data_IF_081351765421
#
_entry.id   IF_081351765421
#
_cell.length_a   1.000
_cell.length_b   1.000
_cell.length_c   1.000
_cell.angle_alpha   90.00
_cell.angle_beta   90.00
_cell.angle_gamma   90.00
#
_symmetry.space_group_name_H-M   'P 1'
#
loop_
_entity.id
_entity.type
_entity.pdbx_description
1 polymer ?
#
# COMPACT_ATOMS: atom_id res chain seq x y z
N UNK A 1 22.10 -14.51 19.01
CA UNK A 1 20.53 -14.70 18.78
C UNK A 1 20.25 -13.28 18.00
N UNK A 2 19.30 -13.30 16.72
CA UNK A 2 18.80 -12.23 16.28
C UNK A 2 17.95 -10.99 17.30
N UNK A 3 18.46 -9.97 16.88
CA UNK A 3 17.76 -9.02 17.04
C UNK A 3 17.15 -8.03 16.07
N UNK A 4 15.93 -8.07 16.10
CA UNK A 4 14.68 -7.35 14.71
C UNK A 4 14.24 -6.46 15.51
N UNK A 5 14.57 -5.49 14.96
CA UNK A 5 14.07 -3.96 15.99
C UNK A 5 12.67 -3.80 14.71
N UNK A 6 11.64 -3.49 14.25
CA UNK A 6 10.29 -2.70 13.87
C UNK A 6 9.61 -1.33 14.34
N UNK A 7 10.15 -0.33 12.99
CA UNK A 7 9.66 0.73 13.32
C UNK A 7 8.50 1.30 12.71
N UNK A 8 7.55 1.63 13.47
CA UNK A 8 6.04 1.70 12.75
C UNK A 8 6.01 3.36 13.08
N UNK A 9 5.82 4.69 11.75
CA UNK A 9 5.20 5.74 12.12
C UNK A 9 3.69 6.28 12.44
N UNK A 10 3.68 6.85 13.74
CA UNK A 10 2.74 6.47 14.52
C UNK A 10 1.91 7.55 13.60
N UNK A 11 0.13 7.34 12.86
CA UNK A 11 -0.20 8.05 12.20
C UNK A 11 0.28 8.57 11.19
N UNK A 12 0.70 8.13 10.52
CA UNK A 12 1.96 8.72 9.43
C UNK A 12 1.49 9.72 8.65
N UNK A 13 0.39 9.88 7.55
CA UNK A 13 -0.43 10.65 7.02
C UNK A 13 -0.44 11.38 7.89
N UNK A 14 -1.43 11.39 8.70
CA UNK A 14 -2.19 12.62 9.70
C UNK A 14 -0.90 13.54 10.22
N UNK A 15 0.35 12.93 10.64
CA UNK A 15 1.30 13.74 11.18
C UNK A 15 2.42 14.32 10.15
N UNK A 16 2.62 13.66 8.73
CA UNK A 16 3.11 14.96 7.65
C UNK A 16 2.00 16.43 7.66
N UNK A 17 0.78 15.69 7.18
CA UNK A 17 -0.11 16.58 7.14
C UNK A 17 -0.07 17.79 7.82
N UNK A 18 0.00 17.44 9.60
CA UNK A 18 0.29 18.26 10.81
C UNK A 18 1.55 19.07 10.98
N UNK A 19 2.75 18.68 9.91
CA UNK A 19 3.75 18.97 9.51
C UNK A 19 4.11 19.85 8.67
N UNK A 20 2.98 19.92 7.62
CA UNK A 20 2.32 20.74 6.62
C UNK A 20 1.59 22.00 7.30
N UNK A 21 1.06 21.80 7.67
CA UNK A 21 -0.44 22.48 8.74
C UNK A 21 0.04 22.18 9.63
N UNK A 22 0.49 23.58 10.53
CA UNK A 22 0.42 23.01 12.31
C UNK A 22 -1.01 23.24 13.02
N UNK A 23 -1.86 24.15 12.42
CA UNK A 23 -3.71 24.41 12.62
C UNK A 23 -4.14 23.16 12.83
N UNK A 24 -3.42 21.92 12.52
CA UNK A 24 -4.48 20.75 12.48
C UNK A 24 -3.94 20.03 13.82
N UNK A 25 -2.98 20.04 14.31
CA UNK A 25 -2.29 19.81 15.63
C UNK A 25 -3.84 19.73 16.77
N UNK A 26 -3.98 18.58 17.72
CA UNK A 26 -5.22 18.37 18.40
C UNK A 26 -6.52 18.19 18.15
N UNK A 27 -6.64 18.60 16.33
CA UNK A 27 -8.01 17.85 15.60
C UNK A 27 -8.16 16.62 15.56
N UNK A 28 -9.31 15.87 15.41
CA UNK A 28 -9.79 14.98 14.74
C UNK A 28 -9.47 14.74 13.27
N UNK A 29 -8.16 14.67 12.54
CA UNK A 29 -7.64 14.54 11.67
C UNK A 29 -7.95 13.36 10.54
N UNK A 30 -8.61 13.40 9.22
CA UNK A 30 -9.32 12.23 8.52
C UNK A 30 -8.31 12.71 7.30
N UNK A 31 -7.17 11.69 6.71
CA UNK A 31 -7.05 12.09 5.35
C UNK A 31 -7.32 10.60 4.96
N UNK A 32 -8.05 10.90 3.62
CA UNK A 32 -8.48 10.05 2.29
C UNK A 32 -9.31 10.52 1.30
N UNK A 33 -10.30 9.98 1.20
CA UNK A 33 -11.88 10.72 0.72
C UNK A 33 -12.30 11.91 1.40
N UNK A 34 -12.63 13.04 1.06
CA UNK A 34 -13.99 13.60 1.41
C UNK A 34 -15.40 13.41 1.85
N UNK A 35 -16.22 13.39 2.45
CA UNK A 35 -17.61 13.15 2.27
C UNK A 35 -18.37 13.76 1.12
N UNK A 36 -17.96 14.94 0.88
CA UNK A 36 -18.30 15.47 -0.72
C UNK A 36 -17.87 14.82 -1.92
N UNK A 37 -17.14 13.55 -2.03
CA UNK A 37 -16.77 12.68 -2.62
C UNK A 37 -17.39 11.87 -3.45
N UNK A 38 -18.50 11.45 -2.25
CA UNK A 38 -19.77 10.44 -2.60
C UNK A 38 -19.03 9.01 -2.62
N UNK A 39 -17.92 8.70 -2.46
CA UNK A 39 -17.55 7.26 -2.46
C UNK A 39 -15.65 7.40 -1.72
N UNK A 40 -15.31 6.31 -1.34
CA UNK A 40 -14.11 6.54 -0.50
C UNK A 40 -13.79 6.05 0.96
N UNK A 41 -12.72 5.95 1.27
CA UNK A 41 -12.63 5.55 2.43
C UNK A 41 -11.44 6.42 3.32
N UNK A 42 -11.48 6.34 4.29
CA UNK A 42 -10.60 6.22 5.52
C UNK A 42 -8.96 6.09 4.69
N UNK A 43 -7.77 6.76 4.65
CA UNK A 43 -6.79 6.31 4.35
C UNK A 43 -5.80 6.58 5.61
N UNK A 44 -6.00 7.15 6.24
CA UNK A 44 -5.70 7.51 7.53
C UNK A 44 -6.34 8.80 8.87
N UNK A 45 -6.16 8.18 9.99
CA UNK A 45 -7.26 9.13 10.84
C UNK A 45 -5.85 9.40 12.46
N UNK A 46 -6.39 10.59 12.43
CA UNK A 46 -5.14 10.96 14.34
C UNK A 46 -6.02 10.01 15.29
N UNK A 47 -5.60 10.31 16.61
CA UNK A 47 -5.66 9.02 17.70
C UNK A 47 -6.93 10.47 18.15
N UNK A 48 -7.64 11.54 17.97
CA UNK A 48 -8.60 12.21 18.30
C UNK A 48 -9.89 11.58 17.73
N UNK A 49 -9.59 11.22 16.34
CA UNK A 49 -10.67 10.64 15.80
C UNK A 49 -10.77 9.04 15.61
N UNK A 50 -10.12 8.58 16.31
CA UNK A 50 -10.07 7.30 16.44
C UNK A 50 -10.94 7.16 18.20
N UNK A 51 -11.12 8.05 18.75
CA UNK A 51 -12.27 8.19 19.78
C UNK A 51 -13.08 8.25 19.48
N UNK A 52 -13.49 8.89 18.36
CA UNK A 52 -14.98 8.85 17.58
C UNK A 52 -15.39 7.32 16.71
N UNK A 53 -14.07 6.39 16.81
CA UNK A 53 -14.26 4.59 16.58
C UNK A 53 -13.80 5.13 14.91
N UNK A 54 -13.52 6.00 14.49
CA UNK A 54 -12.72 5.90 13.32
C UNK A 54 -11.38 4.85 13.40
N UNK A 55 -11.18 4.33 11.87
CA UNK A 55 -10.00 3.38 11.76
C UNK A 55 -10.13 3.68 9.84
N UNK A 56 -8.69 3.11 9.99
CA UNK A 56 -8.34 2.98 8.10
C UNK A 56 -9.14 1.92 7.84
N UNK A 57 -9.08 2.62 5.84
CA UNK A 57 -10.58 1.63 5.26
C UNK A 57 -12.23 1.72 6.18
N UNK A 58 -12.33 2.35 6.89
CA UNK A 58 -13.73 2.64 7.04
C UNK A 58 -14.27 3.45 5.62
N UNK A 59 -14.98 3.22 5.33
CA UNK A 59 -16.26 4.39 4.32
C UNK A 59 -16.48 5.60 5.06
N UNK A 60 -15.70 6.48 4.10
CA UNK A 60 -15.92 7.90 4.25
C UNK A 60 -17.16 8.53 4.64
N UNK A 61 -18.35 7.45 4.38
CA UNK A 61 -19.85 8.22 4.74
C UNK A 61 -19.94 7.62 6.06
N UNK A 62 -19.71 6.56 6.31
CA UNK A 62 -19.97 6.03 8.21
C UNK A 62 -18.39 7.15 8.22
N UNK A 63 -17.41 7.36 8.52
CA UNK A 63 -16.56 7.89 8.99
C UNK A 63 -16.88 9.30 9.41
N UNK A 64 -17.84 10.16 8.47
CA UNK A 64 -18.69 11.25 8.36
C UNK A 64 -19.61 11.33 10.12
N UNK A 65 -20.19 10.04 9.59
CA UNK A 65 -21.50 10.15 11.09
C UNK A 65 -21.13 9.97 12.05
N UNK A 66 -19.42 9.22 12.48
CA UNK A 66 -19.48 9.40 13.34
C UNK A 66 -18.82 10.71 13.91
N UNK A 67 -17.97 11.26 13.19
CA UNK A 67 -16.75 12.42 13.20
C UNK A 67 -16.88 13.79 12.34
N UNK A 68 -18.57 13.76 12.30
CA UNK A 68 -19.10 15.45 11.39
C UNK A 68 -18.19 16.49 11.30
N UNK A 69 -17.61 16.92 12.42
CA UNK A 69 -16.33 18.27 12.98
C UNK A 69 -15.29 17.41 12.64
N UNK A 70 -15.15 16.22 12.00
CA UNK A 70 -13.45 16.53 11.63
C UNK A 70 -12.92 17.44 10.87
N UNK A 71 -11.63 17.13 10.74
CA UNK A 71 -10.98 17.66 9.69
C UNK A 71 -10.78 16.49 8.43
N UNK A 72 -11.73 16.46 7.09
CA UNK A 72 -11.40 16.01 6.13
C UNK A 72 -10.24 16.26 4.93
N UNK A 73 -9.04 15.52 4.84
CA UNK A 73 -8.21 16.21 3.67
C UNK A 73 -7.91 15.02 2.77
N UNK A 74 -8.06 15.43 1.15
CA UNK A 74 -7.11 14.75 0.79
C UNK A 74 -5.49 15.08 1.03
N UNK A 75 -4.80 13.50 0.87
CA UNK A 75 -3.69 13.54 1.45
C UNK A 75 -2.66 14.16 0.28
N UNK A 76 -1.94 14.85 0.74
CA UNK A 76 -0.72 15.62 -0.18
C UNK A 76 0.34 14.26 -0.83
N UNK A 77 -0.21 14.11 -1.82
CA UNK A 77 0.85 13.20 -2.20
C UNK A 77 2.24 13.44 -2.80
N UNK A 78 2.88 12.80 -2.69
CA UNK A 78 4.25 13.26 -3.13
C UNK A 78 5.36 13.33 -1.35
N UNK A 79 4.61 14.10 -0.93
CA UNK A 79 5.35 14.69 0.48
C UNK A 79 5.86 13.14 1.54
N UNK A 80 4.18 12.08 1.45
CA UNK A 80 4.59 10.86 2.37
C UNK A 80 5.42 10.24 1.76
N UNK A 81 6.08 9.97 0.56
CA UNK A 81 7.15 9.97 0.16
C UNK A 81 8.62 10.15 0.02
N UNK A 82 8.73 10.99 0.35
CA UNK A 82 9.36 12.29 0.54
C UNK A 82 10.12 11.93 2.14
N UNK A 83 9.01 11.99 3.21
CA UNK A 83 9.40 11.77 4.26
C UNK A 83 9.63 10.40 4.54
N UNK A 84 9.37 9.82 4.09
CA UNK A 84 9.11 8.17 4.16
C UNK A 84 10.97 7.67 3.49
N UNK A 85 11.43 8.71 2.62
CA UNK A 85 12.94 8.23 2.49
C UNK A 85 13.76 8.91 3.34
N UNK A 86 13.26 10.16 3.52
CA UNK A 86 13.56 10.75 4.98
C UNK A 86 14.21 10.46 6.23
N UNK A 87 12.99 9.42 6.52
CA UNK A 87 13.63 8.29 7.86
C UNK A 87 14.21 7.08 7.18
N UNK A 88 14.44 6.63 5.83
CA UNK A 88 15.03 5.33 5.83
C UNK A 88 16.35 5.62 5.79
N UNK A 89 16.56 7.29 5.03
CA UNK A 89 17.83 7.57 5.16
C UNK A 89 18.45 7.95 6.76
N UNK A 90 18.05 8.48 7.48
CA UNK A 90 18.31 8.11 9.39
C UNK A 90 18.63 6.98 9.47
N UNK A 91 17.68 6.06 9.11
CA UNK A 91 17.80 4.42 9.55
C UNK A 91 19.19 4.33 8.71
N UNK A 92 19.38 3.87 7.82
CA UNK A 92 20.89 3.64 6.96
C UNK A 92 22.32 3.84 7.43
N UNK A 93 22.07 5.07 8.43
CA UNK A 93 23.39 5.63 9.28
C UNK A 93 23.52 4.23 10.59
N UNK A 94 22.80 3.77 10.82
CA UNK A 94 22.70 2.89 11.84
C UNK A 94 22.51 1.29 11.69
N UNK A 95 21.63 0.82 10.65
CA UNK A 95 21.23 -0.87 10.58
C UNK A 95 22.25 -0.90 9.41
N UNK A 96 22.92 -1.75 10.02
CA UNK A 96 23.70 -3.37 8.74
C UNK A 96 22.89 -3.37 7.65
N UNK A 97 21.35 -4.04 7.36
CA UNK A 97 20.50 -4.09 6.80
C UNK A 97 19.04 -3.45 7.47
N UNK A 98 18.11 -3.13 6.05
CA UNK A 98 16.34 -2.23 6.06
C UNK A 98 15.80 -3.32 5.61
N UNK A 99 14.80 -3.73 5.76
CA UNK A 99 13.88 -4.33 5.00
C UNK A 99 12.36 -3.01 4.89
N UNK A 100 12.51 -1.89 4.08
CA UNK A 100 11.42 -1.54 4.20
C UNK A 100 9.98 -2.30 3.47
N UNK A 101 9.19 -2.43 4.64
CA UNK A 101 7.80 -3.38 4.53
C UNK A 101 6.43 -2.21 3.41
N UNK A 102 6.56 -1.02 3.89
CA UNK A 102 5.73 -0.07 3.82
C UNK A 102 6.05 1.11 3.59
N UNK A 103 5.42 2.16 3.45
CA UNK A 103 5.91 3.68 3.42
C UNK A 103 6.36 4.38 4.86
N UNK A 104 5.80 3.50 5.79
CA UNK A 104 6.11 4.02 7.33
C UNK A 104 6.43 2.69 8.32
N UNK A 105 6.43 1.24 7.81
CA UNK A 105 7.43 0.81 8.18
C UNK A 105 8.38 0.19 8.14
N UNK A 106 9.30 -0.14 8.80
CA UNK A 106 11.08 -0.69 8.52
C UNK A 106 11.35 -1.54 9.65
N UNK A 107 11.70 -2.55 8.95
CA UNK A 107 12.66 -3.63 9.75
C UNK A 107 13.98 -3.08 9.89
N UNK A 108 14.36 -3.72 10.82
CA UNK A 108 16.04 -3.31 10.69
C UNK A 108 16.74 -4.52 11.69
N UNK A 109 17.89 -5.41 11.36
CA UNK A 109 18.45 -6.15 11.54
C UNK A 109 19.62 -5.41 12.70
N UNK A 110 20.09 -5.65 13.64
CA UNK A 110 21.01 -5.35 14.80
C UNK A 110 21.70 -6.82 15.42
N UNK A 111 21.66 -7.89 14.69
CA UNK A 111 22.29 -8.89 15.41
C UNK A 111 23.76 -8.76 14.91
N UNK A 112 24.14 -8.86 16.17
CA UNK A 112 25.65 -8.80 16.35
C UNK A 112 26.08 -7.11 16.99
N UNK A 113 25.50 -6.07 17.12
CA UNK A 113 25.71 -5.18 17.19
C UNK A 113 25.87 -4.29 18.71
N UNK A 114 25.15 -5.20 19.41
CA UNK A 114 25.07 -4.99 20.93
C UNK A 114 26.19 -4.45 21.63
N UNK A 115 27.60 -4.82 21.43
CA UNK A 115 28.43 -3.94 21.31
C UNK A 115 29.06 -2.90 21.26
N UNK A 116 28.41 -2.62 19.63
CA UNK A 116 28.54 -1.13 19.45
C UNK A 116 27.44 -0.06 19.82
N UNK A 117 26.03 -0.87 20.10
CA UNK A 117 25.47 0.31 20.64
C UNK A 117 24.30 0.43 22.23
N UNK A 118 25.61 -0.88 22.97
CA UNK A 118 25.40 -1.29 24.31
C UNK A 118 23.86 -1.83 24.27
N UNK A 119 22.96 -0.56 24.94
CA UNK A 119 21.72 -1.43 25.56
C UNK A 119 20.91 -0.95 24.43
N UNK A 120 20.13 -2.16 23.68
CA UNK A 120 19.18 -2.16 22.50
C UNK A 120 18.29 -1.29 22.93
N UNK A 121 17.28 -1.28 24.03
CA UNK A 121 15.90 -0.52 24.44
C UNK A 121 16.68 1.11 24.55
N UNK A 122 18.05 1.52 25.01
CA UNK A 122 18.15 3.22 24.91
C UNK A 122 18.65 3.14 23.65
N UNK A 123 19.35 2.22 22.73
CA UNK A 123 19.69 2.63 21.36
C UNK A 123 18.11 3.06 20.73
N UNK A 124 16.85 2.24 20.77
CA UNK A 124 16.13 2.55 20.33
C UNK A 124 15.35 3.71 20.56
N UNK A 125 15.23 3.96 21.92
CA UNK A 125 15.02 6.22 22.69
C UNK A 125 16.08 6.95 21.47
N UNK A 126 17.30 6.55 21.63
CA UNK A 126 18.24 7.78 20.76
C UNK A 126 17.43 7.51 19.48
N UNK A 127 17.20 6.64 18.67
CA UNK A 127 17.11 6.71 17.24
C UNK A 127 15.09 7.43 17.14
N UNK A 128 14.71 6.96 18.13
CA UNK A 128 13.08 7.45 18.13
C UNK A 128 13.38 8.86 18.42
N UNK A 129 14.36 9.02 19.10
CA UNK A 129 14.61 10.85 19.03
C UNK A 129 14.95 11.47 18.22
N UNK A 130 15.73 10.96 17.46
CA UNK A 130 16.40 11.63 16.07
C UNK A 130 15.75 11.73 15.13
N UNK A 131 14.72 10.81 14.84
CA UNK A 131 13.67 10.89 13.93
C UNK A 131 12.41 12.03 14.43
N UNK A 132 12.64 12.01 15.32
CA UNK A 132 11.50 13.24 16.03
C UNK A 132 12.11 14.59 16.16
N UNK A 133 13.28 14.55 16.19
CA UNK A 133 13.67 16.23 16.41
C UNK A 133 14.40 15.92 14.84
N UNK A 134 14.74 15.44 13.87
CA UNK A 134 14.80 15.72 12.55
C UNK A 134 13.91 15.68 11.86
N UNK A 135 13.04 15.14 11.76
CA UNK A 135 11.57 15.22 10.72
C UNK A 135 10.54 15.49 11.39
N UNK A 136 10.44 15.88 13.00
CA UNK A 136 8.90 15.79 14.04
C UNK A 136 8.05 14.97 13.38
N UNK A 137 7.96 13.56 13.03
CA UNK A 137 7.56 12.41 12.94
C UNK A 137 7.76 11.55 14.41
N UNK A 138 6.67 11.24 15.08
CA UNK A 138 6.15 10.59 16.23
C UNK A 138 6.15 8.75 15.49
N UNK A 139 6.69 7.93 16.03
CA UNK A 139 7.04 6.79 15.77
C UNK A 139 7.20 5.44 16.93
N UNK A 140 6.86 4.51 16.65
CA UNK A 140 6.92 3.17 17.77
C UNK A 140 7.70 2.45 17.23
N UNK A 141 8.38 1.96 18.11
CA UNK A 141 9.74 0.80 18.45
C UNK A 141 9.44 -0.66 18.96
N UNK A 142 9.35 -1.48 17.69
CA UNK A 142 9.59 -2.76 18.59
C UNK A 142 10.61 -3.58 18.86
N UNK A 143 11.10 -4.58 19.51
CA UNK A 143 12.21 -5.06 19.62
C UNK A 143 12.08 -6.46 19.77
N UNK A 144 12.60 -7.77 19.26
CA UNK A 144 12.27 -8.89 19.06
C UNK A 144 13.14 -9.59 18.55
N UNK A 145 13.22 -11.35 18.93
CA UNK A 145 13.88 -11.87 18.02
C UNK A 145 13.83 -12.43 16.58
N UNK A 146 12.70 -11.74 16.43
CA UNK A 146 12.36 -12.01 14.95
C UNK A 146 11.11 -10.89 14.34
N UNK A 147 10.75 -11.03 13.13
CA UNK A 147 9.78 -10.06 12.49
C UNK A 147 8.78 -10.15 13.33
N UNK A 148 7.88 -11.06 13.73
CA UNK A 148 6.65 -11.20 14.08
C UNK A 148 6.43 -10.57 15.75
N UNK A 149 7.77 -10.74 16.43
CA UNK A 149 7.69 -10.36 17.87
C UNK A 149 7.57 -8.77 17.45
N UNK A 150 9.05 -8.25 16.66
CA UNK A 150 9.22 -6.98 16.69
C UNK A 150 8.24 -6.11 15.89
N UNK A 151 7.41 -6.76 15.38
CA UNK A 151 6.31 -5.86 14.82
C UNK A 151 5.02 -6.25 15.83
N UNK A 152 4.93 -7.15 16.04
CA UNK A 152 3.79 -6.88 17.74
C UNK A 152 3.84 -6.09 18.69
N UNK A 153 5.28 -6.22 19.36
CA UNK A 153 5.51 -4.85 20.03
C UNK A 153 5.68 -3.44 19.60
N UNK A 154 6.14 -3.06 18.10
CA UNK A 154 5.93 -1.91 18.47
C UNK A 154 4.43 -1.55 17.79
N UNK A 155 3.59 -2.39 17.35
CA UNK A 155 1.68 -2.40 17.96
C UNK A 155 1.47 -2.37 19.16
N UNK A 156 2.45 -2.78 20.20
CA UNK A 156 2.15 -2.68 21.39
C UNK A 156 2.19 -1.53 22.32
N UNK A 157 3.22 -0.70 21.93
CA UNK A 157 3.80 0.03 22.59
C UNK A 157 3.72 1.40 21.27
N UNK A 158 2.28 1.50 20.55
CA UNK A 158 1.53 2.79 20.22
C UNK A 158 0.71 3.55 21.33
N UNK A 159 1.02 5.07 21.65
CA UNK A 159 1.84 5.97 20.21
C UNK A 159 2.99 6.15 21.21
N UNK A 160 3.79 6.49 20.67
CA UNK A 160 5.37 6.87 20.07
C UNK A 160 6.04 5.95 21.78
N UNK A 161 5.99 4.92 21.82
CA UNK A 161 6.58 4.35 23.15
C UNK A 161 7.84 3.13 22.33
N UNK A 162 8.20 2.23 22.96
CA UNK A 162 9.04 0.90 22.31
C UNK A 162 9.08 -0.10 23.45
N UNK A 163 8.97 -0.93 23.24
CA UNK A 163 8.74 -2.56 23.68
C UNK A 163 9.89 -3.32 23.26
N UNK A 164 10.61 -3.77 23.81
CA UNK A 164 11.19 -5.30 23.97
C UNK A 164 11.25 -5.91 24.81
N UNK A 165 10.69 -7.08 23.86
CA UNK A 165 10.49 -8.93 23.96
C UNK A 165 11.99 -9.55 24.54
N UNK A 166 12.29 -9.52 25.06
CA UNK A 166 13.70 -10.48 25.61
C UNK A 166 13.40 -11.76 25.09
N UNK A 167 14.92 -12.12 24.47
CA UNK A 167 14.77 -13.83 23.95
C UNK A 167 14.40 -15.12 25.04
N UNK A 168 13.43 -15.42 24.65
CA UNK A 168 13.08 -16.74 25.28
C UNK A 168 11.91 -16.27 25.90
N UNK A 169 11.32 -15.03 25.70
CA UNK A 169 9.88 -14.17 26.78
C UNK A 169 8.90 -14.13 25.90
N UNK A 170 9.08 -14.90 24.70
CA UNK A 170 8.44 -14.35 23.31
C UNK A 170 6.64 -14.92 23.67
N UNK A 171 6.68 -16.37 24.09
CA UNK A 171 5.73 -16.81 24.61
C UNK A 171 4.85 -16.31 25.93
N UNK A 172 5.44 -15.50 26.54
CA UNK A 172 4.96 -15.23 28.17
C UNK A 172 4.00 -14.01 27.64
N UNK A 173 4.96 -12.89 26.26
CA UNK A 173 4.56 -11.91 26.04
C UNK A 173 3.05 -12.13 25.45
N UNK A 174 3.48 -12.98 24.43
CA UNK A 174 1.85 -12.74 23.46
C UNK A 174 0.69 -13.41 23.64
N UNK A 175 0.71 -14.51 24.97
CA UNK A 175 -0.09 -15.12 25.38
C UNK A 175 -1.31 -14.66 25.55
N UNK A 176 -1.12 -13.56 26.66
CA UNK A 176 -2.67 -12.90 26.87
C UNK A 176 -2.88 -11.79 25.49
N UNK A 177 -2.11 -11.40 25.02
CA UNK A 177 -2.66 -10.60 23.85
C UNK A 177 -3.84 -12.04 23.00
N UNK A 178 -4.85 -10.77 22.33
CA UNK A 178 -5.54 -11.02 21.18
C UNK A 178 -5.43 -11.61 19.91
N UNK A 179 -6.20 -12.45 19.52
CA UNK A 179 -5.13 -13.06 18.29
C UNK A 179 -5.45 -12.26 16.99
N UNK A 180 -5.81 -11.23 16.97
CA UNK A 180 -6.06 -10.33 15.78
C UNK A 180 -4.74 -9.40 15.93
N UNK A 181 -3.94 -9.34 16.74
CA UNK A 181 -2.85 -8.75 17.20
C UNK A 181 -1.61 -9.60 16.50
N UNK A 182 -2.14 -11.02 16.05
CA UNK A 182 -0.68 -11.94 14.71
C UNK A 182 -1.29 -11.14 13.67
N UNK A 183 0.14 -10.45 13.08
CA UNK A 183 0.26 -9.94 11.88
C UNK A 183 -0.22 -11.15 10.99
N UNK A 184 -1.19 -10.76 9.70
CA UNK A 184 -2.10 -11.45 8.91
C UNK A 184 -3.19 -12.43 9.51
N UNK A 185 -3.56 -12.04 10.51
CA UNK A 185 -5.07 -12.28 10.97
C UNK A 185 -6.21 -11.74 10.81
N UNK A 186 -7.38 -11.50 10.32
CA UNK A 186 -7.86 -10.42 8.93
C UNK A 186 -9.28 -10.98 9.84
N UNK A 187 -9.76 -10.07 9.35
CA UNK A 187 -11.34 -10.35 10.08
C UNK A 187 -11.79 -11.27 9.79
N UNK A 188 -11.82 -12.31 8.48
CA UNK A 188 -12.12 -13.69 8.10
C UNK A 188 -11.56 -15.05 9.33
N UNK A 189 -10.23 -14.77 9.21
CA UNK A 189 -9.73 -15.53 10.05
C UNK A 189 -9.85 -15.29 12.02
N UNK A 190 -10.38 -14.15 11.87
CA UNK A 190 -10.53 -13.70 13.85
C UNK A 190 -12.47 -14.52 13.59
N UNK A 191 -12.64 -14.04 12.94
CA UNK A 191 -14.03 -14.65 12.88
C UNK A 191 -14.18 -16.20 13.11
N UNK A 192 -13.22 -16.79 12.25
CA UNK A 192 -13.42 -18.60 12.33
C UNK A 192 -12.52 -18.59 13.67
N UNK A 193 -11.79 -18.03 14.11
CA UNK A 193 -10.95 -18.46 15.34
C UNK A 193 -11.64 -18.12 16.61
N UNK A 194 -12.76 -17.14 16.67
CA UNK A 194 -13.79 -16.98 17.66
C UNK A 194 -14.72 -18.11 17.73
N UNK A 195 -15.53 -18.28 16.32
CA UNK A 195 -16.05 -19.53 16.66
C UNK A 195 -15.79 -20.94 16.82
N UNK A 196 -14.02 -21.08 17.29
CA UNK A 196 -13.68 -21.96 17.62
C UNK A 196 -13.28 -21.74 19.61
N UNK A 197 -13.49 -20.21 19.95
CA UNK A 197 -13.67 -20.18 20.98
C UNK A 197 -12.18 -19.59 21.56
N UNK A 198 -11.13 -19.55 20.31
CA UNK A 198 -10.01 -18.81 19.94
C UNK A 198 -9.85 -17.29 20.21
N UNK A 199 -9.36 -16.77 21.32
CA UNK A 199 -9.56 -15.47 21.80
C UNK A 199 -8.19 -14.69 21.71
N UNK A 200 -7.47 -15.65 22.47
CA UNK A 200 -6.09 -14.58 22.52
C UNK A 200 -5.18 -15.59 22.13
N UNK A 201 -3.90 -15.51 21.93
CA UNK A 201 -2.77 -16.13 21.51
C UNK A 201 -2.16 -17.15 22.20
N UNK A 202 -2.61 -17.14 23.74
CA UNK A 202 -2.29 -17.99 24.59
C UNK A 202 -3.44 -19.40 24.00
N UNK A 203 -4.45 -19.22 23.77
CA UNK A 203 -5.57 -20.25 23.47
C UNK A 203 -4.84 -21.10 21.73
N UNK A 204 -4.18 -20.35 21.45
CA UNK A 204 -3.72 -21.57 20.12
C UNK A 204 -2.77 -21.91 20.86
N UNK A 205 -1.69 -21.73 21.90
CA UNK A 205 -0.66 -22.39 22.04
C UNK A 205 -1.29 -23.62 22.76
N UNK A 206 -1.92 -23.94 23.50
CA UNK A 206 -3.00 -24.86 23.89
C UNK A 206 -2.96 -26.28 23.21
N UNK A 207 -3.16 -25.45 21.77
CA UNK A 207 -3.60 -26.98 20.76
C UNK A 207 -2.63 -27.22 19.73
N UNK A 208 -2.30 -28.81 19.19
CA UNK A 208 -1.40 -28.97 18.33
C UNK A 208 -1.11 -28.13 16.71
N UNK A 209 -0.13 -27.66 16.41
CA UNK A 209 0.10 -28.07 14.79
C UNK A 209 -1.09 -28.19 13.88
N UNK A 210 -0.81 -29.63 14.41
CA UNK A 210 -1.55 -30.28 13.62
C UNK A 210 -3.12 -30.06 13.51
N UNK A 211 -4.05 -29.77 14.48
CA UNK A 211 -5.10 -29.37 14.44
C UNK A 211 -5.05 -27.72 13.64
N UNK A 212 -4.30 -26.80 13.80
CA UNK A 212 -4.46 -26.12 12.65
C UNK A 212 -4.04 -26.27 11.66
N UNK A 213 -2.79 -27.28 11.00
CA UNK A 213 -2.81 -27.38 9.90
C UNK A 213 -4.18 -28.31 9.14
N UNK A 214 -4.72 -28.61 9.93
CA UNK A 214 -6.18 -29.30 9.39
C UNK A 214 -7.51 -28.36 9.36
N UNK A 215 -7.46 -27.46 10.53
CA UNK A 215 -8.72 -26.70 9.92
C UNK A 215 -8.02 -25.56 9.33
N UNK A 216 -7.11 -24.99 9.08
CA UNK A 216 -6.95 -23.88 8.48
C UNK A 216 -5.65 -23.68 7.09
N UNK A 217 -5.25 -25.42 7.12
CA UNK A 217 -4.11 -25.52 5.80
C UNK A 217 -2.97 -24.86 6.03
N UNK A 218 -1.89 -24.61 5.36
CA UNK A 218 -0.61 -23.88 5.65
C UNK A 218 -0.75 -22.96 6.21
N UNK A 219 -1.61 -22.19 6.14
CA UNK A 219 -1.86 -20.75 7.07
C UNK A 219 -1.92 -21.23 8.53
N UNK A 220 -2.94 -22.09 8.61
CA UNK A 220 -3.29 -22.74 10.40
C UNK A 220 -1.81 -22.91 10.83
N UNK A 221 -0.70 -23.59 10.17
CA UNK A 221 0.57 -23.98 10.46
C UNK A 221 1.31 -22.90 10.88
N UNK A 222 1.35 -21.28 10.10
CA UNK A 222 2.87 -20.54 9.90
C UNK A 222 1.57 -19.80 11.30
N UNK A 223 -0.04 -19.70 11.43
CA UNK A 223 -0.58 -18.81 12.58
C UNK A 223 0.03 -19.63 13.92
N UNK A 224 0.08 -21.10 14.04
CA UNK A 224 0.46 -21.85 15.28
C UNK A 224 2.15 -21.61 15.57
N UNK A 225 2.83 -21.27 15.01
CA UNK A 225 4.04 -20.97 14.67
C UNK A 225 4.51 -19.45 14.95
N UNK A 226 3.69 -18.98 14.49
CA UNK A 226 3.60 -17.35 15.17
C UNK A 226 2.84 -16.91 16.52
N UNK A 227 2.28 -17.76 17.18
CA UNK A 227 1.53 -18.16 18.53
C UNK A 227 2.43 -18.71 19.31
N UNK A 228 3.28 -19.55 18.80
CA UNK A 228 4.43 -20.03 19.49
C UNK A 228 5.83 -19.15 19.77
N UNK A 229 5.73 -18.21 18.95
CA UNK A 229 6.96 -16.94 19.07
C UNK A 229 8.01 -17.05 18.13
N UNK A 230 7.64 -18.18 17.05
CA UNK A 230 8.53 -18.59 15.87
C UNK A 230 7.91 -17.38 14.92
N UNK A 231 9.40 -17.05 14.31
CA UNK A 231 8.97 -15.89 12.93
C UNK A 231 10.26 -15.90 12.33
N UNK A 232 10.56 -15.40 11.10
CA UNK A 232 11.34 -14.91 10.26
C UNK A 232 12.95 -14.15 11.05
N UNK A 233 13.63 -14.26 11.45
CA UNK A 233 14.67 -13.98 11.71
C UNK A 233 15.90 -13.07 11.04
N UNK A 234 15.37 -13.02 9.88
CA UNK A 234 16.81 -12.33 8.57
C UNK A 234 15.49 -11.31 8.05
N UNK A 235 16.03 -10.43 7.25
CA UNK A 235 15.31 -9.46 6.50
C UNK A 235 14.68 -10.06 5.17
N UNK A 236 14.14 -9.84 4.38
CA UNK A 236 13.70 -9.95 2.92
C UNK A 236 15.09 -8.79 2.29
N UNK A 237 15.75 -9.38 1.08
CA UNK A 237 15.98 -8.80 0.27
C UNK A 237 15.53 -7.71 -0.41
N UNK A 238 15.35 -6.71 -1.09
CA UNK A 238 14.77 -5.86 -1.77
C UNK A 238 14.13 -6.54 -3.03
N UNK A 239 13.00 -6.81 -2.91
CA UNK A 239 11.87 -7.55 -3.83
C UNK A 239 11.96 -6.77 -5.05
N UNK A 240 12.37 -7.09 -6.59
CA UNK A 240 12.29 -6.68 -7.88
C UNK A 240 10.32 -6.46 -7.97
N UNK A 241 9.93 -5.40 -8.23
CA UNK A 241 8.36 -4.93 -8.75
C UNK A 241 8.12 -5.74 -9.49
N UNK A 242 6.81 -6.99 -9.32
CA UNK A 242 6.30 -7.83 -9.97
C UNK A 242 5.22 -7.48 -10.95
N UNK A 243 4.75 -6.34 -10.55
CA UNK A 243 3.45 -5.65 -10.93
C UNK A 243 3.44 -4.25 -11.06
N UNK A 244 2.79 -3.61 -12.38
CA UNK A 244 1.99 -2.25 -12.10
C UNK A 244 0.96 -2.48 -12.71
N UNK A 245 0.02 -2.09 -11.86
CA UNK A 245 -1.73 -1.77 -11.63
C UNK A 245 -1.97 0.26 -11.25
N UNK A 246 -2.86 0.12 -12.05
CA UNK A 246 -3.97 1.35 -11.71
C UNK A 246 -5.06 1.08 -11.98
N UNK A 247 -6.33 1.29 -10.83
CA UNK A 247 -7.80 1.44 -10.86
C UNK A 247 -8.36 2.51 -10.70
N UNK A 248 -9.57 3.12 -11.26
CA UNK A 248 -10.19 3.87 -10.62
C UNK A 248 -11.94 3.67 -10.25
N UNK A 249 -12.22 3.68 -9.41
CA UNK A 249 -13.40 3.89 -8.53
C UNK A 249 -13.82 5.11 -9.17
N UNK A 250 -15.30 4.72 -9.75
CA UNK A 250 -16.41 5.95 -10.21
C UNK A 250 -16.90 6.74 -8.97
N UNK A 251 -17.32 7.63 -9.16
CA UNK A 251 -17.95 8.42 -7.87
C UNK A 251 -19.32 7.99 -7.95
N UNK A 252 -20.13 7.67 -9.17
CA UNK A 252 -21.34 7.04 -9.64
C UNK A 252 -20.73 5.74 -10.44
N UNK A 253 -21.86 5.10 -10.15
CA UNK A 253 -21.68 4.19 -11.33
C UNK A 253 -21.96 4.82 -12.59
N UNK A 254 -21.16 3.71 -13.63
CA UNK A 254 -20.89 4.17 -14.75
C UNK A 254 -21.70 2.99 -16.11
N UNK A 255 -22.31 3.73 -16.95
CA UNK A 255 -22.63 2.91 -17.79
C UNK A 255 -22.15 2.88 -19.65
N UNK A 256 -21.49 4.40 -19.28
CA UNK A 256 -21.43 5.03 -20.66
C UNK A 256 -19.70 4.28 -21.20
N UNK A 257 -20.23 3.27 -22.44
CA UNK A 257 -18.91 2.50 -22.61
C UNK A 257 -17.85 3.24 -22.95
N UNK A 258 -18.06 4.44 -23.79
CA UNK A 258 -16.89 5.31 -24.15
C UNK A 258 -16.62 6.49 -23.34
N UNK A 259 -16.87 6.56 -22.24
CA UNK A 259 -16.33 7.01 -20.89
C UNK A 259 -15.20 5.90 -19.64
N UNK A 260 -16.04 4.74 -20.25
CA UNK A 260 -15.32 3.44 -19.42
C UNK A 260 -14.14 3.52 -20.52
N UNK A 261 -13.79 3.28 -21.50
CA UNK A 261 -13.12 3.20 -22.37
C UNK A 261 -11.95 4.19 -22.31
N UNK A 262 -12.38 5.72 -22.16
CA UNK A 262 -11.48 6.88 -22.33
C UNK A 262 -11.13 6.59 -20.80
N UNK A 263 -11.44 6.53 -19.71
CA UNK A 263 -10.76 6.25 -18.51
C UNK A 263 -9.68 5.08 -18.64
N UNK A 264 -10.31 3.84 -19.34
CA UNK A 264 -9.08 2.72 -19.52
C UNK A 264 -7.88 3.11 -20.19
N UNK A 265 -8.33 4.12 -21.24
CA UNK A 265 -6.74 4.42 -21.78
C UNK A 265 -6.19 5.91 -20.96
N UNK A 266 -6.72 6.81 -20.11
CA UNK A 266 -6.00 7.52 -19.13
C UNK A 266 -5.09 6.74 -18.44
N UNK A 267 -5.73 5.39 -17.81
CA UNK A 267 -4.79 4.38 -16.52
C UNK A 267 -3.51 3.96 -17.39
N UNK A 268 -3.99 3.27 -18.70
CA UNK A 268 -3.03 2.50 -19.53
C UNK A 268 -1.84 3.57 -19.60
N UNK A 269 -1.94 4.81 -20.17
CA UNK A 269 -1.10 6.11 -20.10
C UNK A 269 0.01 5.88 -18.86
N UNK A 270 -0.48 6.21 -17.95
CA UNK A 270 0.14 6.20 -16.58
C UNK A 270 0.68 4.84 -16.79
N UNK A 271 0.03 3.48 -16.28
CA UNK A 271 0.69 2.58 -16.55
C UNK A 271 2.23 2.45 -17.29
N UNK A 272 1.90 3.02 -18.51
CA UNK A 272 2.89 2.81 -19.45
C UNK A 272 4.16 3.76 -19.15
N UNK A 273 3.93 4.95 -18.64
CA UNK A 273 4.81 6.05 -17.99
C UNK A 273 5.80 5.31 -17.19
N UNK A 274 5.24 4.80 -16.02
CA UNK A 274 5.85 3.97 -14.88
C UNK A 274 6.61 2.57 -15.82
N UNK A 275 6.21 2.26 -16.98
CA UNK A 275 6.90 0.81 -17.04
C UNK A 275 8.54 1.74 -18.00
N UNK A 276 8.11 3.29 -18.68
CA UNK A 276 9.03 3.58 -19.34
C UNK A 276 10.16 4.10 -17.98
N UNK A 277 10.06 4.85 -17.35
CA UNK A 277 10.51 5.63 -16.05
C UNK A 277 11.51 4.14 -15.86
N UNK A 278 11.53 2.92 -15.59
CA UNK A 278 11.75 1.52 -15.27
C UNK A 278 12.65 1.07 -16.32
N UNK A 279 12.52 1.55 -17.63
CA UNK A 279 13.21 0.91 -19.01
C UNK A 279 12.36 -0.75 -18.98
N UNK A 280 11.07 -0.59 -18.25
CA UNK A 280 10.84 -1.96 -18.37
C UNK A 280 9.67 -2.22 -19.58
N UNK A 281 9.80 -3.45 -20.51
CA UNK A 281 8.05 -4.08 -21.28
C UNK A 281 7.46 -5.01 -20.54
N UNK A 282 6.42 -4.74 -21.05
CA UNK A 282 5.03 -5.82 -20.13
C UNK A 282 4.69 -7.08 -21.25
N UNK A 283 5.00 -8.39 -21.00
CA UNK A 283 4.11 -9.27 -21.88
C UNK A 283 3.04 -9.79 -21.37
N UNK A 284 2.57 -8.91 -20.28
CA UNK A 284 0.68 -9.63 -20.04
C UNK A 284 -0.09 -8.51 -19.66
N UNK A 285 -0.78 -7.77 -19.91
CA UNK A 285 -1.88 -7.00 -20.00
C UNK A 285 -3.32 -7.40 -19.02
N UNK A 286 -3.83 -7.11 -18.34
CA UNK A 286 -4.78 -7.90 -17.56
C UNK A 286 -5.58 -6.77 -17.14
N UNK A 287 -7.25 -6.71 -17.15
CA UNK A 287 -8.06 -5.72 -17.10
C UNK A 287 -9.06 -6.35 -15.53
N UNK A 288 -9.07 -5.26 -14.68
CA UNK A 288 -10.25 -5.75 -13.70
C UNK A 288 -11.58 -4.82 -13.68
N UNK A 289 -12.49 -5.60 -13.25
CA UNK A 289 -14.05 -5.00 -14.01
C UNK A 289 -14.73 -5.17 -12.40
N UNK A 290 -15.65 -4.32 -11.80
CA UNK A 290 -16.13 -4.56 -10.59
C UNK A 290 -17.45 -3.68 -11.61
N UNK A 291 -18.99 -4.55 -11.25
CA UNK A 291 -20.20 -4.21 -11.17
C UNK A 291 -20.49 -3.45 -9.87
N UNK A 292 -21.80 -2.62 -9.84
CA UNK A 292 -22.35 -1.80 -8.71
C UNK A 292 -23.00 -2.99 -7.92
N UNK A 293 -23.64 -4.40 -8.18
CA UNK A 293 -23.63 -5.69 -6.86
C UNK A 293 -21.99 -6.02 -6.67
N UNK A 294 -20.67 -5.26 -6.64
CA UNK A 294 -19.45 -6.04 -6.13
C UNK A 294 -19.00 -6.83 -6.67
N UNK A 295 -19.59 -7.55 -7.43
CA UNK A 295 -18.99 -8.70 -8.83
C UNK A 295 -17.98 -8.24 -9.41
N UNK A 296 -17.12 -8.71 -9.22
CA UNK A 296 -15.53 -8.37 -10.12
C UNK A 296 -14.65 -9.39 -11.05
N UNK A 297 -14.29 -9.27 -11.97
CA UNK A 297 -13.94 -10.02 -13.31
C UNK A 297 -12.68 -9.34 -13.64
N UNK A 298 -11.59 -10.36 -13.72
CA UNK A 298 -10.28 -9.79 -14.18
C UNK A 298 -10.22 -11.15 -15.39
N UNK A 299 -9.54 -10.01 -16.27
CA UNK A 299 -9.34 -11.17 -17.42
C UNK A 299 -8.31 -10.63 -18.24
N UNK A 300 -7.00 -11.55 -18.61
CA UNK A 300 -5.58 -11.33 -19.26
C UNK A 300 -5.51 -12.24 -20.41
N UNK A 301 -4.12 -11.18 -21.07
CA UNK A 301 -3.44 -11.51 -22.60
C UNK A 301 -2.19 -11.76 -22.41
N UNK A 302 -1.43 -12.72 -22.76
CA UNK A 302 0.24 -12.51 -22.76
C UNK A 302 -0.09 -12.14 -24.63
N UNK A 303 0.88 -11.51 -24.60
CA UNK A 303 1.41 -10.77 -26.40
C UNK A 303 3.14 -10.65 -25.86
N UNK A 304 3.49 -9.85 -27.09
CA UNK A 304 4.90 -9.63 -27.12
C UNK A 304 5.26 -8.72 -26.27
N UNK A 305 6.59 -8.79 -25.68
CA UNK A 305 6.85 -7.98 -24.60
C UNK A 305 7.17 -5.91 -25.27
N UNK A 306 6.31 -5.42 -24.88
CA UNK A 306 6.32 -3.86 -25.24
C UNK A 306 6.02 -2.93 -23.94
N UNK A 307 6.56 -1.50 -24.50
CA UNK A 307 5.99 -0.53 -23.33
C UNK A 307 5.29 0.56 -24.20
N UNK A 308 4.45 0.08 -25.63
CA UNK A 308 3.96 0.95 -26.47
C UNK A 308 2.59 1.38 -25.73
N UNK A 309 1.79 2.19 -25.22
CA UNK A 309 0.96 2.49 -25.32
C UNK A 309 -0.57 2.19 -25.83
N UNK A 310 -0.45 2.19 -27.31
CA UNK A 310 -1.42 1.52 -28.35
C UNK A 310 -1.86 0.08 -28.15
N UNK A 311 -0.52 -0.62 -28.88
CA UNK A 311 -0.76 -1.85 -28.31
C UNK A 311 -1.17 -2.38 -27.04
N UNK A 312 -0.58 -1.62 -25.71
CA UNK A 312 -1.18 -2.14 -24.66
C UNK A 312 -2.50 -2.09 -24.38
N UNK A 313 -3.20 -0.53 -24.60
CA UNK A 313 -4.50 -0.12 -24.84
C UNK A 313 -5.59 -0.89 -25.49
N UNK A 314 -5.59 -1.26 -26.85
CA UNK A 314 -6.10 -2.17 -27.52
C UNK A 314 -6.39 -3.57 -26.72
N UNK A 315 -5.38 -4.13 -26.46
CA UNK A 315 -5.44 -5.75 -25.87
C UNK A 315 -6.34 -5.24 -24.63
N UNK A 316 -6.07 -4.07 -23.44
CA UNK A 316 -6.69 -3.68 -22.55
C UNK A 316 -8.73 -3.69 -23.35
N UNK A 317 -8.91 -3.04 -24.26
CA UNK A 317 -9.70 -2.94 -24.88
C UNK A 317 -10.77 -3.88 -25.20
N UNK A 318 -10.45 -5.07 -25.95
CA UNK A 318 -10.42 -6.19 -26.37
C UNK A 318 -11.31 -7.14 -24.78
N UNK A 319 -10.08 -6.93 -23.82
CA UNK A 319 -10.39 -7.44 -22.67
C UNK A 319 -11.80 -7.19 -21.74
N UNK A 320 -11.65 -5.74 -21.93
CA UNK A 320 -13.12 -4.95 -21.32
C UNK A 320 -14.36 -5.91 -22.14
N UNK A 321 -13.98 -5.62 -23.67
CA UNK A 321 -15.34 -5.98 -24.07
C UNK A 321 -15.65 -7.50 -24.07
N UNK A 322 -14.77 -8.52 -23.61
CA UNK A 322 -14.99 -9.91 -23.36
C UNK A 322 -15.05 -9.78 -21.62
N UNK A 323 -14.97 -9.18 -20.93
CA UNK A 323 -15.77 -9.26 -19.35
C UNK A 323 -16.61 -8.47 -19.29
N UNK A 324 -17.08 -7.00 -19.77
CA UNK A 324 -18.27 -6.72 -19.85
C UNK A 324 -19.56 -7.43 -20.45
N UNK A 325 -19.98 -8.27 -19.69
CA UNK A 325 -21.23 -9.24 -20.45
C UNK A 325 -22.52 -9.41 -19.72
N UNK A 326 -22.62 -8.09 -18.78
CA UNK A 326 -23.63 -7.97 -18.07
C UNK A 326 -24.13 -6.70 -18.10
N UNK A 327 -25.56 -6.30 -18.28
CA UNK A 327 -26.31 -5.07 -18.35
C UNK A 327 -26.47 -4.63 -16.88
N UNK A 328 -25.05 -4.22 -15.69
CA UNK A 328 -25.26 -3.78 -14.44
C UNK A 328 -24.01 -2.77 -14.55
N UNK A 329 -24.37 -1.64 -14.23
CA UNK A 329 -23.41 -0.23 -13.87
C UNK A 329 -22.26 -1.20 -13.92
N UNK A 330 -21.06 -0.43 -14.04
CA UNK A 330 -19.61 -0.58 -13.67
C UNK A 330 -19.29 0.63 -12.89
N UNK A 331 -18.87 -0.20 -11.62
CA UNK A 331 -18.14 0.72 -10.05
C UNK A 331 -16.87 0.95 -10.56
N UNK A 332 -15.93 0.06 -11.19
CA UNK A 332 -14.07 0.46 -10.84
C UNK A 332 -14.11 -0.67 -12.29
N UNK A 333 -12.64 0.27 -12.86
CA UNK A 333 -12.38 -0.02 -13.94
C UNK A 333 -10.78 -0.10 -13.18
N UNK A 334 -9.71 -1.23 -13.77
CA UNK A 334 -8.57 -1.22 -14.02
C UNK A 334 -7.57 -1.82 -14.64
N UNK A 335 -6.16 -1.44 -14.73
CA UNK A 335 -5.23 -2.28 -15.73
C UNK A 335 -3.98 -3.09 -14.62
N UNK A 336 -3.70 -3.85 -15.09
CA UNK A 336 -2.76 -4.38 -14.32
C UNK A 336 -1.57 -5.22 -15.39
N UNK A 337 -0.66 -4.83 -15.24
CA UNK A 337 0.86 -5.09 -16.14
C UNK A 337 1.54 -5.91 -15.34
N UNK A 338 2.10 -6.95 -16.00
CA UNK A 338 3.14 -8.07 -15.55
C UNK A 338 3.94 -8.70 -16.48
N UNK A 339 4.76 -9.50 -16.14
CA UNK A 339 6.32 -10.55 -16.87
C UNK A 339 7.07 -9.29 -17.37
N UNK A 340 7.40 -8.62 -16.65
CA UNK A 340 8.40 -7.52 -17.16
C UNK A 340 9.85 -7.81 -17.81
N UNK A 341 10.10 -7.61 -18.63
CA UNK A 341 11.26 -7.35 -19.12
C UNK A 341 12.44 -6.67 -19.30
N UNK A 342 13.42 -6.30 -19.40
CA UNK A 342 14.33 -4.88 -19.37
C UNK A 342 14.12 -4.20 -21.00
N UNK A 343 13.91 -3.35 -21.34
CA UNK A 343 13.67 -2.57 -22.82
C UNK A 343 15.33 -3.02 -23.01
N UNK A 344 14.95 -3.34 -24.00
CA UNK A 344 16.46 -3.96 -25.33
C UNK A 344 16.10 -3.03 -26.53
N UNK A 345 16.94 -2.20 -26.32
CA UNK A 345 16.72 -1.20 -28.01
C UNK A 345 17.36 -2.11 -28.62
N UNK A 346 16.23 -2.89 -29.70
CA UNK A 346 16.91 -3.39 -31.35
C UNK A 346 16.46 -2.40 -31.63
N UNK A 347 17.56 -2.11 -32.26
CA UNK A 347 17.74 -1.31 -33.61
C UNK A 347 17.46 -1.98 -34.76
N UNK A 348 15.94 -1.92 -35.26
CA UNK A 348 15.57 -2.39 -36.60
C UNK A 348 16.38 -1.28 -37.59
N UNK A 349 16.44 -2.01 -38.95
CA UNK A 349 17.04 -1.36 -40.19
C UNK A 349 16.18 -0.44 -40.84
N UNK A 350 14.98 -0.52 -40.46
CA UNK A 350 13.58 0.13 -40.99
C UNK A 350 12.61 0.42 -39.81
N UNK A 351 12.93 1.71 -39.85
CA UNK A 351 11.84 2.28 -38.36
C UNK A 351 10.34 1.93 -39.23
N UNK A 352 9.55 0.62 -38.25
CA UNK A 352 8.16 1.22 -38.55
C UNK A 352 7.28 1.86 -37.74
N UNK A 353 5.87 2.24 -38.13
CA UNK A 353 5.10 3.22 -37.03
C UNK A 353 5.01 2.53 -35.47
N UNK A 354 5.46 1.05 -35.36
CA UNK A 354 5.76 0.89 -33.58
C UNK A 354 6.73 1.92 -33.25
N UNK A 355 7.63 1.66 -33.53
CA UNK A 355 9.22 2.61 -33.68
C UNK A 355 9.18 3.75 -33.37
N UNK A 356 8.46 4.45 -34.34
CA UNK A 356 8.07 5.94 -33.87
C UNK A 356 7.37 6.36 -33.14
N UNK A 357 6.45 5.31 -32.94
CA UNK A 357 5.37 5.50 -31.54
C UNK A 357 6.35 6.03 -30.44
N UNK A 358 6.91 4.67 -30.16
CA UNK A 358 7.78 4.35 -29.19
C UNK A 358 8.52 5.99 -28.88
N UNK A 359 9.21 6.36 -29.76
CA UNK A 359 9.86 7.13 -29.68
C UNK A 359 9.29 8.51 -29.61
N UNK A 360 7.78 8.57 -29.95
CA UNK A 360 7.34 9.74 -30.09
C UNK A 360 6.87 9.68 -28.09
N UNK A 361 6.22 8.11 -27.21
CA UNK A 361 5.71 8.45 -25.92
C UNK A 361 7.01 8.64 -25.01
N UNK A 362 8.22 8.22 -25.37
CA UNK A 362 9.41 8.52 -24.64
C UNK A 362 9.59 10.06 -24.68
N UNK A 363 9.72 10.79 -25.65
CA UNK A 363 9.54 12.16 -25.83
C UNK A 363 8.38 12.67 -24.36
N UNK A 364 6.96 12.17 -24.98
CA UNK A 364 6.30 12.76 -24.32
C UNK A 364 6.28 12.42 -22.85
N UNK A 365 6.81 11.28 -22.18
CA UNK A 365 6.78 10.60 -20.68
C UNK A 365 8.32 11.55 -20.16
N UNK A 366 9.34 12.22 -21.04
CA UNK A 366 10.37 13.10 -20.54
C UNK A 366 9.53 14.71 -20.28
N UNK A 367 8.34 15.32 -20.75
CA UNK A 367 7.91 16.35 -20.63
C UNK A 367 7.20 16.05 -19.34
N UNK A 368 6.32 14.79 -19.57
CA UNK A 368 5.40 14.42 -18.43
C UNK A 368 6.34 14.28 -16.80
N UNK A 369 7.38 14.08 -16.86
CA UNK A 369 8.18 14.08 -15.55
C UNK A 369 8.69 14.75 -15.16
N UNK A 370 8.88 16.27 -16.18
CA UNK A 370 9.47 17.50 -15.45
C UNK A 370 8.01 18.43 -15.23
N UNK A 371 7.10 18.04 -16.36
CA UNK A 371 5.94 18.93 -15.71
C UNK A 371 4.71 18.68 -15.45
N UNK A 372 4.64 17.49 -15.12
CA UNK A 372 3.34 16.74 -14.41
C UNK A 372 2.73 16.07 -15.61
N UNK A 373 1.88 14.69 -15.24
CA UNK A 373 1.24 14.24 -16.35
C UNK A 373 0.94 14.55 -16.99
N UNK A 374 -0.08 15.71 -16.51
CA UNK A 374 -1.69 16.73 -17.32
C UNK A 374 -1.20 17.30 -18.24
N UNK A 375 0.50 18.17 -18.42
CA UNK A 375 1.44 18.88 -19.03
C UNK A 375 0.95 18.46 -20.92
N UNK A 376 0.75 17.42 -20.93
CA UNK A 376 0.22 16.76 -22.21
C UNK A 376 -0.44 15.55 -22.28
N UNK A 377 -1.79 15.99 -22.66
CA UNK A 377 -2.51 14.63 -22.39
C UNK A 377 -3.73 14.65 -24.20
N UNK A 378 -3.72 13.30 -24.67
CA UNK A 378 -4.33 13.20 -25.57
C UNK A 378 -5.53 13.48 -25.56
N UNK A 379 -6.69 13.99 -27.24
CA UNK A 379 -7.47 14.17 -27.16
C UNK A 379 -8.82 13.22 -26.71
N UNK A 380 -8.48 11.96 -26.18
CA UNK A 380 -9.38 11.38 -25.95
C UNK A 380 -9.68 10.81 -24.66
N UNK A 381 -9.15 11.53 -24.00
CA UNK A 381 -8.97 11.92 -22.38
C UNK A 381 -9.50 12.68 -22.11
N UNK A 382 -10.13 13.51 -22.65
CA UNK A 382 -10.94 15.22 -22.78
C UNK A 382 -12.41 14.66 -22.40
N UNK A 383 -12.53 13.23 -23.39
CA UNK A 383 -14.29 12.46 -22.65
C UNK A 383 -14.45 12.35 -21.65
N UNK A 384 -13.62 12.02 -20.91
CA UNK A 384 -13.46 11.62 -18.99
C UNK A 384 -13.37 13.34 -18.16
N UNK A 385 -13.44 13.96 -18.73
CA UNK A 385 -13.42 15.69 -18.23
C UNK A 385 -15.02 16.45 -18.35
N UNK A 386 -15.66 15.92 -19.33
CA UNK A 386 -16.78 17.04 -19.81
C UNK A 386 -17.74 16.72 -19.31
N UNK A 387 -17.61 16.06 -17.99
CA UNK A 387 -19.26 16.54 -17.09
C UNK A 387 -18.19 16.94 -15.35
N UNK A 388 -17.53 17.47 -15.38
CA UNK A 388 -17.34 19.30 -14.35
C UNK A 388 -17.27 20.55 -15.26
N UNK A 389 -18.67 20.29 -15.08
CA UNK A 389 -19.06 22.06 -15.78
C UNK A 389 -17.96 22.75 -16.86
N UNK A 390 -19.07 22.54 -18.28
CA UNK A 390 -18.47 23.87 -19.49
C UNK A 390 -18.91 24.85 -19.12
N UNK A 391 -17.82 25.26 -18.39
CA UNK A 391 -17.57 27.06 -18.16
C UNK A 391 -16.11 26.97 -18.24
N UNK A 392 -15.87 27.51 -20.40
CA UNK A 392 -14.80 28.04 -20.75
C UNK A 392 -14.67 27.89 -21.92
N UNK A 393 -15.65 28.35 -22.70
CA UNK A 393 -15.63 29.00 -24.36
C UNK A 393 -16.68 29.63 -24.14
N UNK A 394 -16.13 30.60 -24.09
CA UNK A 394 -16.75 32.09 -24.93
C UNK A 394 -15.03 33.21 -24.72
#
# INVERSE_FOLDING_TARGET
MSIIFHLDLDTFFVSVERIIDPALSGKPVIVGAKPEDGRGVVAACSYEARWYGLHSAMPIKQAYRLCPNGVYLHGTHGEYSRYSKAVKHILEQYAPQIEQASVDEFYMDFTGTKHIYGSMYMFAKKLQKEIIDKLSLPCSIGIGSNKTIAKICSDYAKPEGITYVLPGMEKEFLAPLPVETIPGVGKVMLQNLHQKGIYKIGDITKLSENYFLAAFGKYGSALWKKANGEGKEYLNPPHKRKSISKEKTYGKDENNRVRIEATLFKLTGEVCQLLRNKNWQTATVSIKLRYSDFVTLTRAKTIKPTDDDKTIFETAVKLLHKADTRRVSIRLIGIHLTKFSEFCEQEEIFEDEETIRKKMFRAVTKIRDKYGYSAIQLGRILIDKSNKGTRYLR
#
